data_IF_695084291296
#
_entry.id   IF_695084291296
#
_cell.length_a   1.000
_cell.length_b   1.000
_cell.length_c   1.000
_cell.angle_alpha   90.00
_cell.angle_beta   90.00
_cell.angle_gamma   90.00
#
_symmetry.space_group_name_H-M   'P 1'
#
loop_
_entity.id
_entity.type
_entity.pdbx_description
1 polymer ?
#
# COMPACT_ATOMS: atom_id res chain seq x y z
N UNK A 1 -42.10 14.63 -42.76
CA UNK A 1 -41.96 15.01 -41.67
C UNK A 1 -41.83 13.91 -40.81
N UNK A 2 -42.54 12.93 -40.34
CA UNK A 2 -42.18 11.46 -39.36
C UNK A 2 -40.96 10.96 -40.14
N UNK A 3 -39.97 11.00 -41.10
CA UNK A 3 -39.20 10.01 -41.31
C UNK A 3 -38.05 11.01 -40.92
N UNK A 4 -38.13 12.08 -40.89
CA UNK A 4 -36.63 13.25 -40.67
C UNK A 4 -36.68 13.25 -38.95
N UNK A 5 -37.93 13.69 -38.70
CA UNK A 5 -37.52 13.19 -36.48
C UNK A 5 -37.18 11.60 -36.06
N UNK A 6 -37.74 10.77 -36.72
CA UNK A 6 -36.96 9.47 -36.65
C UNK A 6 -35.08 9.24 -37.01
N UNK A 7 -34.70 9.98 -37.95
CA UNK A 7 -33.45 9.70 -38.16
C UNK A 7 -32.70 10.77 -36.99
N UNK A 8 -33.27 11.96 -36.77
CA UNK A 8 -32.64 13.22 -35.76
C UNK A 8 -32.35 12.47 -34.37
N UNK A 9 -33.84 11.70 -33.99
CA UNK A 9 -33.43 10.96 -32.66
C UNK A 9 -32.54 9.97 -32.84
N UNK A 10 -32.72 8.67 -33.89
CA UNK A 10 -31.51 7.87 -34.14
C UNK A 10 -30.34 8.41 -33.84
N UNK A 11 -29.87 9.77 -34.64
CA UNK A 11 -28.82 10.23 -34.42
C UNK A 11 -28.23 10.80 -33.23
N UNK A 12 -28.83 11.29 -32.83
CA UNK A 12 -29.09 11.58 -31.32
C UNK A 12 -28.78 10.53 -30.52
N UNK A 13 -29.39 9.79 -30.37
CA UNK A 13 -28.88 8.52 -29.55
C UNK A 13 -27.64 8.30 -29.58
N UNK A 14 -27.72 7.69 -30.78
CA UNK A 14 -25.85 7.44 -31.27
C UNK A 14 -24.66 7.90 -30.87
N UNK A 15 -24.94 9.59 -31.18
CA UNK A 15 -23.97 10.85 -30.15
C UNK A 15 -23.73 10.24 -28.67
N UNK A 16 -24.92 10.07 -28.31
CA UNK A 16 -24.78 9.75 -26.30
C UNK A 16 -24.48 8.41 -26.13
N UNK A 17 -24.58 7.82 -27.01
CA UNK A 17 -23.65 6.13 -26.67
C UNK A 17 -22.17 6.33 -26.88
N UNK A 18 -21.85 7.32 -28.04
CA UNK A 18 -20.58 7.28 -28.52
C UNK A 18 -19.73 7.47 -27.31
N UNK A 19 -20.02 9.16 -26.43
CA UNK A 19 -19.68 10.18 -25.63
C UNK A 19 -19.57 9.30 -24.56
N UNK A 20 -20.73 8.61 -23.63
CA UNK A 20 -19.88 7.62 -22.94
C UNK A 20 -19.55 6.50 -23.02
N UNK A 21 -19.03 6.01 -24.07
CA UNK A 21 -17.78 5.06 -24.26
C UNK A 21 -16.71 5.67 -24.25
N UNK A 22 -16.01 6.50 -24.49
CA UNK A 22 -14.85 6.98 -24.16
C UNK A 22 -14.52 7.58 -22.54
N UNK A 23 -15.35 7.17 -22.25
CA UNK A 23 -14.62 8.01 -20.10
C UNK A 23 -13.36 7.28 -19.74
N UNK A 24 -12.38 7.42 -19.72
CA UNK A 24 -11.83 6.75 -19.23
C UNK A 24 -11.63 6.86 -17.85
N UNK A 25 -11.34 5.49 -17.49
CA UNK A 25 -11.74 5.49 -15.33
C UNK A 25 -10.82 6.03 -14.50
N UNK A 26 -10.58 7.02 -13.85
CA UNK A 26 -9.77 7.46 -12.51
C UNK A 26 -9.38 5.74 -12.32
N UNK A 27 -8.04 6.08 -11.45
CA UNK A 27 -7.61 4.55 -10.60
C UNK A 27 -7.01 5.51 -9.40
N UNK A 28 -7.82 4.46 -8.48
CA UNK A 28 -6.50 4.63 -7.25
C UNK A 28 -6.08 3.27 -6.43
N UNK A 29 -4.56 3.18 -6.42
CA UNK A 29 -4.18 2.18 -6.07
C UNK A 29 -3.63 2.45 -4.60
N UNK A 30 -4.47 1.49 -3.83
CA UNK A 30 -3.95 1.38 -2.28
C UNK A 30 -3.21 0.45 -1.97
N UNK A 31 -2.11 0.48 -1.29
CA UNK A 31 -1.27 -0.28 -0.94
C UNK A 31 -1.15 -0.48 0.27
N UNK A 32 -0.63 -1.42 1.00
CA UNK A 32 -0.71 -1.49 2.10
C UNK A 32 0.41 -2.55 2.61
N UNK A 33 1.63 -2.52 3.41
CA UNK A 33 3.13 -2.96 3.41
C UNK A 33 2.34 -4.36 4.82
N UNK A 34 2.79 -5.67 4.31
CA UNK A 34 2.45 -6.75 5.42
C UNK A 34 1.16 -6.80 6.00
N UNK A 35 0.02 -6.31 4.88
CA UNK A 35 -1.39 -6.39 5.70
C UNK A 35 -1.84 -7.74 5.38
N UNK A 36 -2.17 -8.82 6.61
CA UNK A 36 -2.69 -10.08 6.29
C UNK A 36 -3.37 -10.04 5.91
N UNK A 37 -4.88 -11.12 5.07
CA UNK A 37 -6.20 -11.20 4.56
C UNK A 37 -6.85 -11.86 5.90
N UNK A 38 -6.27 -11.95 6.94
CA UNK A 38 -7.24 -12.65 8.42
C UNK A 38 -7.24 -11.18 8.93
N UNK A 39 -6.38 -10.53 8.69
CA UNK A 39 -6.58 -9.13 9.52
C UNK A 39 -7.96 -8.07 8.63
N UNK A 40 -8.65 -8.74 7.81
CA UNK A 40 -9.46 -7.54 7.27
C UNK A 40 -10.98 -8.54 7.17
N UNK A 41 -11.81 -7.72 7.59
CA UNK A 41 -13.14 -8.40 7.46
C UNK A 41 -13.47 -8.87 6.70
N UNK A 42 -13.20 -8.47 5.20
CA UNK A 42 -14.04 -9.19 3.81
C UNK A 42 -13.31 -10.73 3.67
N UNK A 43 -12.37 -11.11 3.85
CA UNK A 43 -11.71 -12.22 4.35
C UNK A 43 -12.42 -13.56 5.15
N UNK A 44 -13.48 -12.93 6.17
CA UNK A 44 -13.83 -13.60 7.10
C UNK A 44 -13.13 -14.31 8.25
N UNK A 45 -11.66 -13.80 8.31
CA UNK A 45 -11.06 -14.21 9.26
C UNK A 45 -11.09 -14.46 11.01
N UNK A 46 -10.43 -15.23 11.53
CA UNK A 46 -10.91 -14.90 13.06
C UNK A 46 -10.67 -13.46 13.93
N UNK A 47 -9.56 -12.77 13.51
CA UNK A 47 -9.79 -10.98 14.04
C UNK A 47 -11.27 -10.70 13.52
N UNK A 48 -11.57 -10.85 12.67
CA UNK A 48 -13.17 -10.17 12.12
C UNK A 48 -13.89 -9.53 13.14
N UNK A 49 -14.19 -10.04 14.60
CA UNK A 49 -15.30 -9.93 15.19
C UNK A 49 -14.69 -8.98 16.61
N UNK A 50 -13.11 -8.94 16.43
CA UNK A 50 -12.42 -7.76 17.00
C UNK A 50 -11.58 -6.61 16.50
N UNK A 51 -11.56 -7.01 15.24
CA UNK A 51 -11.09 -5.87 14.40
C UNK A 51 -11.74 -5.66 13.12
N UNK A 52 -12.52 -4.89 13.19
CA UNK A 52 -13.29 -4.64 12.14
C UNK A 52 -13.01 -3.98 11.11
N UNK A 53 -13.05 -3.88 9.94
CA UNK A 53 -12.47 -3.08 8.76
C UNK A 53 -13.82 -2.30 8.04
N UNK A 54 -14.74 -1.75 8.62
CA UNK A 54 -15.31 -1.38 7.76
C UNK A 54 -15.26 -0.75 6.89
N UNK A 55 -14.81 0.40 5.93
CA UNK A 55 -14.47 0.52 4.77
C UNK A 55 -13.34 0.16 3.89
N UNK A 56 -12.71 -0.99 4.34
CA UNK A 56 -12.29 -1.63 3.25
C UNK A 56 -13.49 -2.88 3.00
N UNK A 57 -13.67 -3.40 3.58
CA UNK A 57 -15.06 -4.51 3.49
C UNK A 57 -16.27 -3.88 2.82
N UNK A 58 -16.41 -2.30 3.11
CA UNK A 58 -17.76 -2.02 1.93
C UNK A 58 -17.12 -2.15 0.83
N UNK A 59 -15.58 -1.61 0.37
CA UNK A 59 -15.00 -1.83 -1.05
C UNK A 59 -15.37 -3.21 -1.44
N UNK A 60 -14.79 -4.14 -0.68
CA UNK A 60 -15.37 -5.41 -1.11
C UNK A 60 -16.49 -5.84 -1.67
N UNK A 61 -17.57 -4.93 -0.75
CA UNK A 61 -19.21 -5.54 -0.87
C UNK A 61 -19.66 -4.30 -2.34
N UNK A 62 -19.10 -3.85 -2.32
CA UNK A 62 -19.37 -2.86 -3.60
C UNK A 62 -18.86 -3.11 -5.14
N UNK A 63 -17.52 -3.98 -4.66
CA UNK A 63 -16.58 -4.13 -6.16
C UNK A 63 -16.82 -5.80 -5.90
N UNK A 64 -15.09 -5.87 -6.07
CA UNK A 64 -15.02 -7.31 -6.41
C UNK A 64 -13.47 -7.70 -4.83
N UNK A 65 -13.78 -9.00 -4.24
CA UNK A 65 -13.23 -9.45 -3.61
C UNK A 65 -12.15 -10.22 -4.66
N UNK A 66 -10.78 -10.91 -4.48
CA UNK A 66 -10.28 -11.48 -4.92
C UNK A 66 -9.67 -12.50 -3.79
N UNK A 67 -10.13 -13.65 -4.07
CA UNK A 67 -10.10 -14.57 -3.23
C UNK A 67 -8.51 -15.22 -3.33
N UNK A 68 -8.64 -15.59 -4.61
CA UNK A 68 -6.97 -16.07 -5.00
C UNK A 68 -6.21 -14.88 -5.41
N UNK A 69 -5.30 -14.46 -4.84
CA UNK A 69 -3.96 -13.30 -5.08
C UNK A 69 -2.84 -13.85 -4.63
N UNK A 70 -1.79 -13.34 -5.73
CA UNK A 70 -0.51 -14.14 -5.68
C UNK A 70 0.68 -13.36 -5.97
N UNK A 71 1.57 -13.32 -4.36
CA UNK A 71 2.64 -12.49 -4.92
C UNK A 71 3.96 -13.15 -5.67
N UNK A 72 4.51 -12.48 -6.92
CA UNK A 72 5.57 -13.29 -7.51
C UNK A 72 6.69 -13.42 -6.71
N UNK A 73 7.16 -12.49 -5.41
CA UNK A 73 8.47 -12.32 -4.90
C UNK A 73 7.92 -11.59 -3.52
N UNK A 74 7.73 -12.50 -2.32
CA UNK A 74 6.95 -11.66 -1.39
C UNK A 74 8.19 -10.79 -0.53
N UNK A 75 8.69 -9.91 -1.10
CA UNK A 75 9.15 -9.17 -0.12
C UNK A 75 9.44 -7.84 -0.74
N UNK A 76 9.00 -6.29 0.28
CA UNK A 76 8.67 -4.85 -0.36
C UNK A 76 8.91 -4.77 -1.83
N UNK A 77 10.13 -4.69 -1.67
CA UNK A 77 11.03 -3.80 -2.84
C UNK A 77 11.06 -4.42 -4.44
N UNK A 78 11.60 -5.85 -3.93
CA UNK A 78 10.85 -6.69 -5.39
C UNK A 78 9.59 -7.06 -5.02
N UNK A 79 8.45 -7.18 -4.68
CA UNK A 79 6.84 -6.69 -5.08
C UNK A 79 6.60 -6.27 -5.64
N UNK A 80 7.18 -4.31 -5.19
CA UNK A 80 6.75 -3.18 -5.90
C UNK A 80 7.33 -2.96 -6.78
N UNK A 81 8.27 -3.36 -7.57
CA UNK A 81 9.22 -3.47 -8.80
C UNK A 81 8.68 -4.35 -9.34
N UNK A 82 7.55 -5.41 -9.14
CA UNK A 82 6.74 -6.28 -9.75
C UNK A 82 5.25 -5.52 -10.57
N UNK A 83 4.88 -4.87 -8.96
CA UNK A 83 4.16 -4.47 -9.27
C UNK A 83 3.61 -3.10 -10.49
N UNK A 84 4.91 -1.97 -10.34
CA UNK A 84 5.24 -1.09 -11.07
C UNK A 84 5.63 -1.72 -12.65
N UNK A 85 6.14 -2.58 -13.10
CA UNK A 85 6.68 -3.38 -13.93
C UNK A 85 6.03 -4.02 -15.00
N UNK A 86 4.90 -4.92 -13.99
CA UNK A 86 4.24 -6.16 -14.54
C UNK A 86 5.15 -7.40 -14.83
N UNK A 87 6.34 -7.52 -14.25
CA UNK A 87 7.44 -8.40 -14.98
C UNK A 87 7.86 -9.24 -13.45
N UNK A 88 8.30 -10.40 -13.61
CA UNK A 88 9.06 -10.86 -12.56
C UNK A 88 10.48 -10.26 -11.96
N UNK A 89 11.09 -10.81 -11.18
CA UNK A 89 11.86 -9.65 -10.37
C UNK A 89 13.51 -9.96 -11.64
N UNK A 90 13.47 -11.69 -11.86
CA UNK A 90 14.54 -11.61 -12.83
C UNK A 90 14.62 -10.54 -14.20
N UNK A 91 13.31 -10.23 -14.71
CA UNK A 91 13.26 -9.49 -15.67
C UNK A 91 13.13 -7.82 -15.47
N UNK A 92 12.73 -7.92 -14.26
CA UNK A 92 12.70 -6.22 -13.85
C UNK A 92 14.12 -5.78 -13.42
N UNK A 93 14.98 -6.76 -13.36
CA UNK A 93 16.39 -7.19 -12.28
C UNK A 93 16.36 -6.18 -10.52
N UNK A 94 15.01 -5.95 -10.21
CA UNK A 94 15.02 -5.91 -8.32
C UNK A 94 14.51 -7.27 -7.95
N UNK A 95 15.58 -7.63 -7.69
CA UNK A 95 15.41 -9.20 -7.27
C UNK A 95 15.39 -9.48 -5.48
N UNK A 96 16.48 -8.38 -4.92
CA UNK A 96 15.74 -7.60 -3.25
C UNK A 96 16.03 -6.48 -2.53
N UNK A 97 16.06 -5.93 -1.59
CA UNK A 97 15.76 -4.34 -1.24
C UNK A 97 17.11 -4.09 -0.51
N UNK A 98 18.23 -4.91 -1.26
CA UNK A 98 19.20 -4.21 -1.51
C UNK A 98 19.62 -3.35 -2.99
N UNK A 99 18.86 -4.25 -4.28
CA UNK A 99 19.03 -3.70 -5.36
C UNK A 99 18.56 -1.81 -5.45
N UNK A 100 18.93 -1.16 -6.18
CA UNK A 100 18.26 0.23 -6.57
C UNK A 100 17.37 -0.12 -7.99
N UNK A 101 16.62 0.37 -8.09
CA UNK A 101 15.35 0.16 -9.44
C UNK A 101 15.87 1.05 -10.49
N UNK A 102 15.71 0.29 -11.53
CA UNK A 102 15.67 1.11 -12.87
C UNK A 102 14.82 1.95 -13.10
N UNK A 103 14.65 2.97 -13.00
CA UNK A 103 13.43 3.82 -13.26
C UNK A 103 13.45 4.47 -14.69
N UNK A 104 14.51 3.68 -15.78
CA UNK A 104 14.31 4.02 -17.04
C UNK A 104 13.63 3.18 -17.76
N UNK A 105 13.09 2.08 -16.97
CA UNK A 105 12.36 0.87 -18.01
C UNK A 105 11.18 1.21 -18.02
N UNK A 106 10.71 0.19 -18.59
CA UNK A 106 9.02 0.97 -18.73
C UNK A 106 8.16 0.45 -17.41
N UNK A 107 6.87 1.62 -17.24
CA UNK A 107 6.10 1.09 -16.03
C UNK A 107 5.07 1.31 -16.36
N UNK A 108 3.92 1.14 -15.44
CA UNK A 108 2.70 0.97 -15.85
C UNK A 108 2.41 2.66 -15.75
N UNK A 109 2.52 3.51 -14.78
CA UNK A 109 2.38 4.76 -14.53
C UNK A 109 2.86 5.61 -15.57
N UNK A 110 4.12 5.45 -16.07
CA UNK A 110 4.51 6.17 -17.27
C UNK A 110 3.50 5.82 -18.79
N UNK A 111 3.00 4.58 -19.16
CA UNK A 111 1.91 4.26 -19.77
C UNK A 111 0.80 5.47 -19.56
N UNK A 112 0.40 4.96 -18.62
CA UNK A 112 -1.10 6.24 -18.23
C UNK A 112 -0.66 7.64 -18.51
N UNK A 113 0.51 8.33 -18.21
CA UNK A 113 1.07 9.30 -18.29
C UNK A 113 0.86 9.98 -20.32
N UNK A 114 1.92 9.02 -20.70
CA UNK A 114 1.73 8.85 -22.02
C UNK A 114 0.19 8.85 -22.61
N UNK A 115 -0.71 8.58 -22.16
CA UNK A 115 -2.32 8.20 -22.32
C UNK A 115 -2.93 9.54 -21.94
N UNK A 116 -2.18 10.28 -21.49
CA UNK A 116 -2.89 11.88 -20.77
C UNK A 116 -3.66 11.47 -19.56
N UNK A 117 -2.77 10.64 -18.25
CA UNK A 117 -3.38 10.76 -17.27
C UNK A 117 -2.49 11.48 -16.82
N UNK A 118 -2.41 11.84 -15.54
CA UNK A 118 -2.39 12.98 -14.51
C UNK A 118 -1.84 12.07 -13.50
N UNK A 119 -0.62 11.69 -12.72
CA UNK A 119 -0.32 10.26 -11.84
C UNK A 119 0.36 11.02 -10.58
N UNK A 120 0.18 10.14 -9.84
CA UNK A 120 1.01 10.56 -8.16
C UNK A 120 1.14 9.65 -7.94
N UNK A 121 2.19 9.62 -6.88
CA UNK A 121 2.59 8.59 -5.62
C UNK A 121 3.02 9.32 -4.19
N UNK A 122 2.16 8.54 -3.21
CA UNK A 122 2.12 8.81 -1.94
C UNK A 122 2.57 7.55 -1.26
N UNK A 123 4.19 8.11 -0.05
CA UNK A 123 4.07 6.88 0.96
C UNK A 123 5.68 5.90 0.82
N UNK A 124 5.45 4.93 1.06
CA UNK A 124 6.15 3.71 0.85
C UNK A 124 6.64 3.36 -0.69
N UNK A 125 7.62 3.76 -1.29
CA UNK A 125 7.91 3.35 -3.04
C UNK A 125 8.78 2.16 -2.65
N UNK A 126 10.10 1.96 -1.85
CA UNK A 126 11.08 1.22 -1.47
C UNK A 126 11.96 0.50 -2.74
N UNK A 127 11.91 1.78 -3.67
CA UNK A 127 12.27 1.42 -4.89
C UNK A 127 13.61 2.05 -5.12
N UNK A 128 14.49 2.66 -4.60
CA UNK A 128 15.42 3.66 -4.46
C UNK A 128 15.14 4.57 -5.69
N UNK A 129 15.98 5.66 -5.55
CA UNK A 129 16.08 7.06 -6.45
C UNK A 129 14.95 8.03 -6.56
N UNK A 130 15.04 8.62 -7.75
CA UNK A 130 13.71 9.05 -8.13
C UNK A 130 12.59 8.42 -9.08
N UNK A 131 11.29 8.96 -8.22
CA UNK A 131 10.04 8.37 -8.93
C UNK A 131 10.11 8.72 -10.21
N UNK A 132 9.46 7.94 -11.60
CA UNK A 132 9.93 8.21 -12.65
C UNK A 132 8.02 8.28 -13.10
N UNK A 133 7.53 8.98 -14.16
CA UNK A 133 6.33 8.46 -14.61
C UNK A 133 4.92 8.83 -13.64
N UNK A 134 5.48 9.96 -12.64
CA UNK A 134 4.51 10.59 -11.68
C UNK A 134 4.63 11.85 -11.61
N UNK A 135 3.60 13.29 -11.67
CA UNK A 135 3.48 14.46 -12.26
C UNK A 135 3.87 15.04 -10.57
N UNK A 136 3.30 14.10 -9.36
CA UNK A 136 3.50 14.91 -7.93
C UNK A 136 4.26 13.57 -7.20
N UNK A 137 4.68 13.40 -6.38
CA UNK A 137 4.82 12.14 -5.36
C UNK A 137 5.79 12.84 -4.61
N UNK A 138 5.47 12.26 -2.89
CA UNK A 138 5.95 12.28 -1.92
C UNK A 138 6.51 10.84 -1.33
N UNK A 139 8.29 10.45 -1.17
CA UNK A 139 8.38 9.08 -0.96
C UNK A 139 8.93 8.74 0.04
N UNK A 140 8.43 8.09 1.12
CA UNK A 140 9.46 7.48 2.50
C UNK A 140 10.71 7.38 2.07
N UNK A 141 11.79 7.45 2.38
CA UNK A 141 13.18 6.77 2.53
C UNK A 141 13.38 5.55 2.96
N UNK A 142 13.51 4.44 1.94
CA UNK A 142 13.92 3.18 2.66
C UNK A 142 12.33 2.96 3.30
N UNK A 143 12.70 2.31 4.79
CA UNK A 143 11.00 1.43 5.28
C UNK A 143 10.09 3.13 5.85
N UNK A 144 10.63 4.04 6.13
CA UNK A 144 10.41 4.90 6.63
C UNK A 144 10.08 4.82 8.29
N UNK A 145 9.18 5.86 9.17
CA UNK A 145 9.28 6.18 10.17
C UNK A 145 7.98 6.27 10.13
N UNK A 146 7.07 5.56 11.08
CA UNK A 146 6.14 5.75 11.73
C UNK A 146 5.52 7.02 12.35
N UNK A 147 6.66 7.62 13.25
CA UNK A 147 6.26 9.12 13.23
C UNK A 147 6.83 10.40 12.97
N UNK A 148 6.96 11.17 12.79
CA UNK A 148 7.52 12.42 12.03
C UNK A 148 8.31 12.37 10.62
N UNK A 149 7.74 11.43 9.86
CA UNK A 149 8.40 10.92 8.97
C UNK A 149 9.55 11.85 7.62
N UNK A 150 10.10 11.71 7.57
CA UNK A 150 11.41 11.86 6.13
C UNK A 150 10.17 11.90 5.04
N UNK A 151 10.48 12.88 4.01
CA UNK A 151 9.73 12.40 2.73
C UNK A 151 10.53 12.96 1.67
N UNK A 152 11.02 12.22 0.82
CA UNK A 152 11.61 12.47 -0.37
C UNK A 152 10.57 12.92 -1.42
N UNK A 153 10.66 13.92 -1.31
CA UNK A 153 9.83 15.35 -2.79
C UNK A 153 11.32 15.38 -4.12
N UNK A 154 10.50 15.89 -5.08
CA UNK A 154 10.92 16.52 -6.75
C UNK A 154 12.07 17.61 -6.26
N UNK A 155 11.59 18.56 -4.87
CA UNK A 155 12.16 19.53 -4.28
C UNK A 155 13.55 19.21 -3.20
N UNK A 156 13.51 18.00 -2.52
CA UNK A 156 14.34 17.75 -2.09
C UNK A 156 13.59 16.91 -0.69
N UNK A 157 14.40 16.87 0.44
CA UNK A 157 13.69 16.40 1.72
C UNK A 157 12.75 17.34 2.61
N UNK A 158 11.64 16.53 3.46
CA UNK A 158 11.30 17.52 4.26
C UNK A 158 10.17 16.36 5.07
N UNK A 159 10.43 16.84 6.25
CA UNK A 159 10.08 16.44 7.31
C UNK A 159 8.38 16.68 8.09
N UNK A 160 7.53 15.56 8.39
CA UNK A 160 6.13 16.12 8.47
C UNK A 160 5.94 15.26 9.87
N UNK A 161 5.52 16.12 10.88
CA UNK A 161 5.02 16.21 12.28
C UNK A 161 3.78 15.26 12.61
N UNK A 162 3.64 14.09 12.84
CA UNK A 162 2.44 13.48 12.61
C UNK A 162 2.57 11.94 12.55
N UNK A 163 1.59 11.13 12.35
CA UNK A 163 1.70 9.59 12.04
C UNK A 163 1.65 9.39 10.56
N UNK A 164 2.97 8.76 9.99
CA UNK A 164 2.92 8.25 8.70
C UNK A 164 1.47 8.04 8.27
N UNK A 165 0.31 7.24 8.50
CA UNK A 165 -0.81 6.79 8.03
C UNK A 165 -1.32 7.77 7.58
N UNK A 166 -1.93 8.59 8.63
CA UNK A 166 -2.21 10.09 8.44
C UNK A 166 -1.90 11.22 7.43
N UNK A 167 -0.19 11.27 7.25
CA UNK A 167 0.30 12.23 6.30
C UNK A 167 0.24 11.62 5.36
N UNK A 168 0.13 10.55 5.00
CA UNK A 168 -0.02 9.76 3.68
C UNK A 168 -1.60 10.08 2.75
N UNK A 169 -2.40 9.64 3.97
CA UNK A 169 -3.49 9.79 3.38
C UNK A 169 -3.93 11.41 3.15
N UNK A 170 -3.43 12.31 3.87
CA UNK A 170 -3.79 13.50 3.81
C UNK A 170 -3.02 14.09 2.87
N UNK A 171 -1.85 13.85 1.98
CA UNK A 171 -1.64 13.84 0.98
C UNK A 171 -1.90 13.48 -0.61
N UNK A 172 -2.76 12.64 -0.30
CA UNK A 172 -3.87 11.58 -1.51
C UNK A 172 -4.76 12.02 -1.35
N UNK A 173 -5.49 12.76 -0.06
CA UNK A 173 -7.18 13.08 -0.28
C UNK A 173 -6.30 14.84 -0.75
N UNK A 174 -5.47 15.79 -0.38
CA UNK A 174 -5.30 17.04 -0.89
C UNK A 174 -5.21 16.79 -2.03
N UNK A 175 -4.18 16.09 -2.85
CA UNK A 175 -4.05 16.00 -3.78
C UNK A 175 -5.23 15.65 -5.28
N UNK A 176 -6.26 14.84 -4.53
CA UNK A 176 -7.44 14.71 -4.97
C UNK A 176 -8.10 16.01 -5.30
N UNK A 177 -8.18 16.57 -4.42
CA UNK A 177 -8.90 17.70 -4.08
C UNK A 177 -8.74 19.22 -4.98
N UNK A 178 -7.45 19.25 -4.42
CA UNK A 178 -6.74 20.30 -5.43
C UNK A 178 -5.59 20.24 -6.12
N UNK A 179 -4.47 19.28 -6.05
CA UNK A 179 -3.21 18.96 -6.19
C UNK A 179 -3.22 18.68 -7.91
N UNK A 180 -4.63 18.34 -8.69
CA UNK A 180 -4.64 17.59 -10.18
C UNK A 180 -5.53 18.44 -10.66
N UNK A 181 -4.87 18.49 -12.10
CA UNK A 181 -5.83 18.75 -13.07
C UNK A 181 -7.19 17.78 -13.39
N UNK A 182 -8.02 18.60 -13.38
CA UNK A 182 -9.48 18.01 -13.38
C UNK A 182 -10.42 17.93 -14.31
N UNK A 183 -9.46 18.28 -15.10
CA UNK A 183 -10.10 17.70 -16.53
C UNK A 183 -9.46 16.81 -17.39
N UNK A 184 -8.36 16.10 -16.70
CA UNK A 184 -8.18 14.69 -16.95
C UNK A 184 -8.52 13.80 -16.58
N UNK A 185 -7.84 12.48 -16.83
CA UNK A 185 -7.98 11.04 -16.34
C UNK A 185 -6.80 11.09 -14.56
N UNK A 186 -7.28 10.40 -13.98
CA UNK A 186 -6.05 10.51 -12.97
C UNK A 186 -5.91 8.65 -12.32
N UNK A 187 -4.52 8.71 -11.59
CA UNK A 187 -3.81 7.52 -11.73
C UNK A 187 -2.93 8.15 -10.15
N UNK A 188 -3.55 7.71 -8.86
CA UNK A 188 -3.21 7.63 -7.93
C UNK A 188 -2.26 6.36 -6.87
N UNK A 189 -1.30 6.50 -6.55
CA UNK A 189 -0.35 5.49 -6.05
C UNK A 189 -0.82 5.88 -4.07
N UNK A 190 -1.27 5.50 -3.48
CA UNK A 190 -1.12 5.76 -2.01
C UNK A 190 -0.66 4.52 -1.56
N UNK A 191 0.68 5.03 -0.82
CA UNK A 191 1.26 3.36 -0.70
C UNK A 191 2.00 3.26 0.78
N UNK A 192 0.98 2.91 1.85
CA UNK A 192 1.53 3.00 3.09
C UNK A 192 2.49 1.90 3.57
N UNK A 193 3.20 2.73 4.70
CA UNK A 193 4.13 1.51 5.56
C UNK A 193 3.27 0.59 6.55
N UNK A 194 1.90 0.53 7.36
CA UNK A 194 1.67 0.41 7.88
C UNK A 194 1.28 -1.16 7.08
N UNK A 195 1.07 -2.02 8.10
CA UNK A 195 1.20 -2.72 9.36
C UNK A 195 2.73 -2.79 9.27
N UNK A 196 3.93 -2.92 8.37
CA UNK A 196 4.77 -3.27 8.62
C UNK A 196 5.44 -3.28 10.08
N UNK A 197 6.45 -3.91 10.74
CA UNK A 197 7.02 -3.68 11.56
C UNK A 197 8.02 -3.00 11.78
N UNK A 198 8.43 -2.07 12.20
CA UNK A 198 7.96 -2.34 13.83
C UNK A 198 6.71 -1.24 14.05
N UNK A 199 5.45 -2.10 14.65
CA UNK A 199 4.23 -1.87 14.40
C UNK A 199 3.84 -0.54 15.48
N UNK A 200 4.03 0.73 15.06
CA UNK A 200 3.94 2.08 16.05
C UNK A 200 2.46 2.26 15.81
N UNK A 201 1.33 1.74 16.35
CA UNK A 201 -0.22 2.52 16.29
C UNK A 201 -0.19 4.27 16.98
N UNK A 202 -1.18 4.72 15.40
CA UNK A 202 -1.18 6.28 16.34
C UNK A 202 -1.67 5.99 17.64
N UNK A 203 -1.16 7.32 18.12
CA UNK A 203 -1.56 7.27 19.55
C UNK A 203 -3.42 7.40 20.22
N UNK A 204 -4.42 7.85 19.05
CA UNK A 204 -5.51 7.45 19.26
C UNK A 204 -6.25 6.14 19.50
N UNK A 205 -4.88 5.00 18.47
CA UNK A 205 -5.44 3.32 18.79
C UNK A 205 -5.04 3.09 19.92
N UNK A 206 -3.76 3.18 20.53
CA UNK A 206 -3.44 2.99 21.66
C UNK A 206 -4.04 1.98 22.92
N UNK A 207 -5.11 2.46 23.21
CA UNK A 207 -6.24 1.93 24.41
C UNK A 207 -7.63 1.20 23.10
N UNK A 208 -6.80 0.87 22.35
CA UNK A 208 -8.26 0.43 21.22
C UNK A 208 -8.31 -1.28 21.69
N UNK A 209 -7.61 -2.01 22.32
CA UNK A 209 -7.39 -3.25 22.48
C UNK A 209 -7.43 -3.65 24.32
N UNK A 210 -7.49 -2.59 24.87
CA UNK A 210 -6.75 -2.92 26.23
C UNK A 210 -8.04 -3.71 27.22
N UNK A 211 -9.46 -3.92 26.73
CA UNK A 211 -10.28 -4.26 27.48
C UNK A 211 -11.06 -5.66 26.33
N UNK A 212 -10.15 -5.55 25.64
CA UNK A 212 -10.69 -6.89 24.54
C UNK A 212 -9.61 -8.41 24.63
N UNK A 213 -9.78 -9.15 24.74
CA UNK A 213 -8.87 -10.75 24.52
C UNK A 213 -8.87 -11.10 23.48
N UNK A 214 -7.72 -10.61 22.01
CA UNK A 214 -7.59 -10.99 20.88
C UNK A 214 -7.37 -12.78 20.67
N UNK A 215 -8.52 -12.96 20.00
CA UNK A 215 -8.16 -14.70 19.88
C UNK A 215 -7.07 -15.03 19.19
N UNK A 216 -6.47 -16.21 19.63
CA UNK A 216 -5.17 -16.84 19.64
C UNK A 216 -6.04 -17.67 18.04
N UNK A 217 -5.30 -17.60 16.94
CA UNK A 217 -5.40 -18.58 16.07
C UNK A 217 -5.20 -19.98 16.43
N UNK A 218 -5.94 -21.38 15.65
CA UNK A 218 -5.88 -22.56 16.24
C UNK A 218 -4.23 -22.65 16.31
N UNK A 219 -3.66 -22.45 15.24
CA UNK A 219 -1.93 -22.75 14.35
C UNK A 219 -0.93 -22.08 15.81
N UNK A 220 -1.06 -21.36 16.56
CA UNK A 220 -0.40 -20.61 17.42
C UNK A 220 1.19 -20.98 17.66
N UNK A 221 0.42 -22.54 18.15
CA UNK A 221 1.52 -23.21 19.04
C UNK A 221 2.18 -24.64 17.71
N UNK A 222 1.41 -24.60 16.78
CA UNK A 222 1.81 -25.36 15.42
C UNK A 222 3.29 -25.62 15.60
N UNK A 223 4.09 -26.93 15.21
CA UNK A 223 5.57 -26.90 15.42
C UNK A 223 5.29 -27.12 13.17
N UNK A 224 5.05 -27.48 13.05
CA UNK A 224 4.81 -27.48 11.26
C UNK A 224 5.06 -28.82 11.01
N UNK A 225 5.23 -29.69 11.34
CA UNK A 225 5.75 -31.02 11.24
C UNK A 225 5.06 -31.34 10.09
N UNK A 226 3.84 -31.27 9.10
CA UNK A 226 3.97 -31.55 8.43
C UNK A 226 3.86 -30.98 7.02
N UNK A 227 4.36 -29.78 7.14
CA UNK A 227 4.84 -28.87 6.31
C UNK A 227 5.99 -28.89 5.92
N UNK A 228 6.27 -27.73 4.60
CA UNK A 228 7.19 -28.31 4.33
C UNK A 228 8.48 -28.05 5.09
N UNK A 229 10.36 -28.44 4.84
CA UNK A 229 11.24 -28.20 5.85
C UNK A 229 11.35 -26.50 6.16
N UNK A 230 11.08 -25.81 5.06
CA UNK A 230 11.15 -23.97 4.95
C UNK A 230 10.16 -23.57 6.07
N UNK A 231 9.21 -24.50 6.21
CA UNK A 231 8.25 -23.77 7.13
C UNK A 231 8.98 -24.41 9.14
N UNK A 232 9.47 -25.40 8.37
CA UNK A 232 9.41 -26.06 9.66
C UNK A 232 10.75 -25.07 10.11
N UNK A 233 11.73 -24.65 9.71
CA UNK A 233 12.81 -23.94 10.00
C UNK A 233 13.29 -22.37 9.88
N UNK A 234 12.16 -21.87 9.57
CA UNK A 234 12.13 -20.28 9.76
C UNK A 234 12.12 -19.67 10.54
N UNK A 235 12.84 -18.34 10.56
CA UNK A 235 13.25 -17.68 11.95
C UNK A 235 12.17 -16.44 11.91
N UNK A 236 11.02 -16.88 12.20
CA UNK A 236 9.75 -15.59 12.31
C UNK A 236 8.72 -16.23 13.63
N UNK A 237 9.38 -16.98 14.86
CA UNK A 237 8.90 -17.49 15.80
C UNK A 237 9.25 -16.36 16.75
N UNK A 238 7.67 -16.11 17.88
CA UNK A 238 7.48 -14.80 18.48
C UNK A 238 8.55 -15.14 19.81
N UNK A 239 8.30 -16.34 20.52
CA UNK A 239 9.80 -16.39 21.44
C UNK A 239 10.84 -16.65 21.21
N UNK A 240 11.16 -16.95 19.84
CA UNK A 240 12.64 -17.01 19.87
C UNK A 240 13.79 -15.52 18.96
N UNK A 241 12.48 -15.26 17.82
CA UNK A 241 13.25 -14.41 16.92
C UNK A 241 13.02 -13.32 16.99
N UNK A 242 11.41 -12.78 17.76
CA UNK A 242 11.32 -11.47 17.70
C UNK A 242 12.00 -10.89 18.53
N UNK A 243 12.11 -9.23 18.73
CA UNK A 243 12.43 -8.64 19.93
C UNK A 243 11.44 -8.37 20.64
N UNK A 244 11.97 -8.33 22.08
CA UNK A 244 11.10 -8.14 23.23
C UNK A 244 10.71 -6.29 23.06
N UNK A 245 11.64 -5.11 23.20
CA UNK A 245 11.45 -3.78 23.05
C UNK A 245 11.01 -3.61 21.66
N UNK A 246 11.73 -3.90 19.92
CA UNK A 246 11.19 -3.29 18.99
C UNK A 246 10.00 -4.13 18.45
N UNK A 247 10.07 -5.51 18.45
CA UNK A 247 8.67 -5.98 17.71
C UNK A 247 7.38 -6.22 18.87
N UNK A 248 7.46 -6.09 20.29
CA UNK A 248 6.95 -6.92 21.26
C UNK A 248 6.78 -5.61 22.55
N UNK A 249 7.46 -4.58 22.49
CA UNK A 249 6.99 -3.67 23.26
C UNK A 249 6.93 -3.86 24.82
N UNK A 250 7.36 -5.13 24.99
CA UNK A 250 7.20 -5.04 26.42
C UNK A 250 7.84 -5.28 27.43
N UNK A 251 9.47 -4.81 27.46
CA UNK A 251 10.36 -4.10 28.24
C UNK A 251 11.13 -2.86 27.65
N UNK A 252 10.17 -2.11 28.18
CA UNK A 252 10.77 -0.69 27.71
C UNK A 252 12.04 0.01 28.91
N UNK A 253 11.81 -0.86 29.45
CA UNK A 253 13.72 -0.80 30.55
C UNK A 253 14.52 -0.84 30.46
N UNK A 254 14.32 -2.03 28.60
CA UNK A 254 15.96 -2.25 28.75
C UNK A 254 16.86 -1.20 28.08
N UNK A 255 18.15 -1.33 28.18
CA UNK A 255 19.18 -1.08 26.82
C UNK A 255 18.58 -1.02 25.34
N UNK A 256 17.57 -0.98 25.12
CA UNK A 256 17.58 -0.62 23.25
C UNK A 256 18.77 -0.80 22.34
N UNK A 257 19.28 -1.65 22.08
CA UNK A 257 20.08 -2.44 21.17
C UNK A 257 19.74 -2.27 19.57
N UNK A 258 18.98 -1.39 19.66
CA UNK A 258 18.64 -1.73 18.08
C UNK A 258 19.43 -0.77 16.99
N UNK A 259 19.27 -0.91 15.88
CA UNK A 259 20.00 -0.08 14.25
C UNK A 259 19.89 1.56 14.95
N UNK A 260 20.73 2.24 14.36
CA UNK A 260 20.51 3.96 14.06
C UNK A 260 19.53 4.19 13.82
N UNK A 261 19.04 3.33 12.87
CA UNK A 261 17.54 3.61 11.83
C UNK A 261 16.44 2.93 13.21
N UNK A 262 16.32 3.00 13.83
CA UNK A 262 15.18 1.66 14.60
C UNK A 262 15.27 2.80 16.20
N UNK A 263 16.88 3.57 16.40
CA UNK A 263 16.98 4.06 17.75
C UNK A 263 16.19 5.44 17.37
N UNK A 264 16.12 5.98 15.98
CA UNK A 264 15.36 7.35 15.42
C UNK A 264 14.10 7.14 15.47
N UNK A 265 13.40 6.51 15.49
CA UNK A 265 12.02 6.00 15.48
C UNK A 265 11.48 6.10 17.04
N UNK A 266 12.42 5.57 18.17
CA UNK A 266 11.59 5.81 19.30
C UNK A 266 11.98 7.13 20.30
N UNK A 267 12.63 8.47 19.37
CA UNK A 267 12.66 9.76 19.91
C UNK A 267 11.67 10.58 19.12
#
# INVERSE_FOLDING_TARGET
MRFLFHLLIATCMTMFSVLSANARPNIVFIFSDDHAPHAIGAYDGWLKPVNPTPHIDKLAAEGMLFENSFCTNSICGPSRAVIMTGKHSHKNGFMNNGNTFNWNQQTFPKLLRQQGYTTALYGKSHLKGKPQGFDDWKVLPGQGLYYNPDLITPKGNVRIEGHCTDIVTDLAVEWLKQGRDKSKPFMLMVQHKAPHRNWMPALRHLSLYDDIDIPEPATLFDKWQDNAPAARHQELEIDRHMDLNYDLFVDLTADYKGTPSQKRQDR
#
